data_IF_589080595106
#
_entry.id   IF_589080595106
#
_cell.length_a   1.000
_cell.length_b   1.000
_cell.length_c   1.000
_cell.angle_alpha   90.00
_cell.angle_beta   90.00
_cell.angle_gamma   90.00
#
_symmetry.space_group_name_H-M   'P 1'
#
loop_
_entity.id
_entity.type
_entity.pdbx_description
1 polymer ?
#
# COMPACT_ATOMS: atom_id res chain seq x y z
N UNK A 1 4.21 1.46 34.50
CA UNK A 1 5.24 1.00 35.06
C UNK A 1 5.65 1.42 36.64
N UNK A 2 5.33 0.09 37.33
CA UNK A 2 5.61 0.57 38.90
C UNK A 2 6.53 -0.40 39.33
N UNK A 3 7.43 0.01 40.40
CA UNK A 3 8.99 -0.66 40.58
C UNK A 3 9.36 -0.83 42.12
N UNK A 4 9.80 -1.36 42.96
CA UNK A 4 9.73 -1.51 43.68
C UNK A 4 11.52 -1.94 44.11
N UNK A 5 11.94 -1.38 44.97
CA UNK A 5 13.81 -1.51 45.34
C UNK A 5 13.83 -2.01 46.74
N UNK A 6 14.33 -2.88 46.66
CA UNK A 6 14.41 -3.80 48.56
C UNK A 6 15.19 -5.47 48.38
N UNK A 7 16.73 -5.31 49.27
CA UNK A 7 16.66 -4.36 50.18
C UNK A 7 17.52 -2.83 49.81
N UNK A 8 17.28 -1.37 50.51
CA UNK A 8 18.07 -0.79 50.30
C UNK A 8 19.25 -0.61 51.38
N UNK A 9 19.42 -1.11 50.46
CA UNK A 9 21.49 -1.09 51.70
C UNK A 9 22.70 -1.11 50.81
N UNK A 10 23.63 -0.36 50.93
CA UNK A 10 24.50 0.03 50.44
C UNK A 10 24.59 0.75 48.62
N UNK A 11 25.10 0.44 47.91
CA UNK A 11 24.77 1.57 46.76
C UNK A 11 23.47 0.46 46.02
N UNK A 12 22.43 1.21 45.18
CA UNK A 12 21.69 0.39 44.48
C UNK A 12 21.89 0.59 42.94
N UNK A 13 21.64 -0.25 42.38
CA UNK A 13 21.65 -0.63 41.03
C UNK A 13 20.71 -0.04 40.44
N UNK A 14 20.00 0.37 39.06
CA UNK A 14 18.47 0.26 37.90
C UNK A 14 18.25 -0.84 37.42
N UNK A 15 19.15 -1.86 37.79
CA UNK A 15 18.91 -3.41 37.13
C UNK A 15 18.28 -3.91 38.25
N UNK A 16 18.78 -3.67 39.82
CA UNK A 16 17.95 -4.25 41.02
C UNK A 16 16.35 -4.04 40.86
N UNK A 17 15.95 -3.22 40.56
CA UNK A 17 14.41 -2.40 40.35
C UNK A 17 13.76 -3.78 39.73
N UNK A 18 12.61 -4.50 40.74
CA UNK A 18 11.78 -5.35 40.83
C UNK A 18 10.19 -4.64 40.13
N UNK A 19 10.05 -4.71 39.22
CA UNK A 19 9.01 -4.21 38.07
C UNK A 19 7.71 -4.90 39.30
N UNK A 20 6.67 -4.49 39.32
CA UNK A 20 5.49 -4.72 40.24
C UNK A 20 4.25 -4.03 39.74
N UNK A 21 3.04 -4.89 39.97
CA UNK A 21 1.69 -4.05 40.00
C UNK A 21 1.09 -3.22 41.35
N UNK A 22 1.68 -2.18 41.21
CA UNK A 22 1.20 -1.63 43.17
C UNK A 22 0.48 -0.24 42.62
N UNK A 23 -0.51 -0.26 43.70
CA UNK A 23 -1.25 1.52 43.74
C UNK A 23 -1.30 1.99 45.05
N UNK A 24 -1.98 2.91 44.97
CA UNK A 24 -1.93 3.44 46.26
C UNK A 24 -2.77 2.82 47.51
N UNK A 25 -3.11 1.87 47.32
CA UNK A 25 -4.11 0.90 48.36
C UNK A 25 -3.44 0.07 48.98
N UNK A 26 -2.07 -0.18 48.12
CA UNK A 26 -1.48 -1.21 49.00
C UNK A 26 -0.03 -0.73 49.88
N UNK A 27 -0.27 0.49 50.30
CA UNK A 27 0.31 1.14 51.55
C UNK A 27 -0.47 1.56 52.40
N UNK A 28 -0.50 1.41 53.62
CA UNK A 28 -0.66 1.79 54.66
C UNK A 28 -0.19 2.60 55.37
N UNK A 29 -0.85 3.89 55.60
CA UNK A 29 0.10 5.03 56.57
C UNK A 29 -0.04 4.80 58.39
N UNK A 30 -0.34 3.87 58.15
CA UNK A 30 -0.10 3.59 59.95
C UNK A 30 0.50 2.08 59.77
N UNK A 31 1.25 1.72 60.69
CA UNK A 31 2.53 0.74 60.98
C UNK A 31 1.22 -0.35 61.84
N UNK A 32 1.68 -1.40 61.75
CA UNK A 32 1.17 -2.21 62.20
C UNK A 32 1.46 -2.47 63.77
N UNK A 33 0.59 -3.28 64.71
CA UNK A 33 0.94 -3.05 65.87
C UNK A 33 1.79 -3.98 65.84
N UNK A 34 3.13 -3.84 66.88
CA UNK A 34 4.52 -4.10 67.09
C UNK A 34 4.95 -4.74 66.30
N UNK A 35 5.06 -3.71 65.23
CA UNK A 35 6.03 -3.91 64.25
C UNK A 35 7.43 -3.20 64.37
N UNK A 36 8.31 -3.97 63.81
CA UNK A 36 10.07 -3.74 63.95
C UNK A 36 10.35 -3.36 62.57
N UNK A 37 11.38 -2.32 62.33
CA UNK A 37 11.78 -1.90 61.27
C UNK A 37 13.16 -1.54 61.11
N UNK A 38 13.83 -2.48 60.21
CA UNK A 38 15.61 -2.22 60.28
C UNK A 38 15.97 -1.10 59.17
N UNK A 39 16.64 -0.21 59.33
CA UNK A 39 17.36 0.67 57.98
C UNK A 39 18.48 -0.30 57.68
N UNK A 40 18.73 -0.23 56.54
CA UNK A 40 20.22 -0.35 56.00
C UNK A 40 20.89 0.29 55.48
N UNK A 41 22.21 0.32 55.36
CA UNK A 41 23.49 0.90 54.61
C UNK A 41 23.03 2.53 53.92
N UNK A 42 22.36 2.16 53.15
CA UNK A 42 21.97 3.47 51.78
C UNK A 42 22.12 4.82 52.54
N UNK A 43 22.30 5.90 52.09
CA UNK A 43 22.48 7.17 52.08
C UNK A 43 21.15 7.91 51.49
N UNK A 44 19.89 7.65 52.60
CA UNK A 44 18.64 7.91 51.98
C UNK A 44 18.32 9.48 52.73
N UNK A 45 18.93 9.87 53.05
CA UNK A 45 18.79 11.56 53.21
C UNK A 45 19.59 12.51 52.75
N UNK A 46 20.31 11.98 51.65
CA UNK A 46 21.11 12.63 51.16
C UNK A 46 20.11 12.95 49.67
N UNK A 47 19.77 13.90 48.88
CA UNK A 47 19.18 14.50 48.26
C UNK A 47 19.47 13.86 47.25
N UNK A 48 21.28 13.57 46.63
CA UNK A 48 21.84 13.55 45.11
C UNK A 48 20.97 11.71 45.07
N UNK A 49 20.95 11.35 46.22
CA UNK A 49 20.74 9.85 46.33
C UNK A 49 19.69 9.32 45.34
N UNK A 50 18.36 10.28 45.76
CA UNK A 50 17.40 10.36 44.93
C UNK A 50 17.26 10.79 43.70
N UNK A 51 17.42 12.01 43.17
CA UNK A 51 18.23 12.10 41.81
C UNK A 51 18.67 11.49 41.12
N UNK A 52 19.98 10.90 41.52
CA UNK A 52 20.88 9.36 40.82
C UNK A 52 19.89 8.58 40.56
N UNK A 53 18.93 8.17 41.55
CA UNK A 53 18.24 6.84 41.14
C UNK A 53 17.18 7.01 40.24
N UNK A 54 16.68 7.98 40.32
CA UNK A 54 16.16 8.63 39.49
C UNK A 54 16.16 8.68 38.27
N UNK A 55 17.84 8.99 37.80
CA UNK A 55 18.15 9.17 36.67
C UNK A 55 18.34 7.66 35.79
N UNK A 56 19.01 6.96 37.23
CA UNK A 56 19.62 5.79 36.65
C UNK A 56 18.74 4.55 36.09
N UNK A 57 17.29 4.78 37.04
CA UNK A 57 16.18 4.25 36.67
C UNK A 57 15.63 4.40 34.80
N UNK A 58 15.63 5.98 34.45
CA UNK A 58 15.58 6.47 33.47
C UNK A 58 16.50 6.03 32.23
N UNK A 59 17.60 5.91 32.60
CA UNK A 59 18.44 5.60 31.40
C UNK A 59 18.01 3.80 31.34
N UNK A 60 18.40 3.35 32.11
CA UNK A 60 18.05 1.88 32.53
C UNK A 60 16.42 1.29 32.09
N UNK A 61 15.88 2.24 31.96
CA UNK A 61 13.99 1.85 30.63
C UNK A 61 14.23 2.54 29.19
N UNK A 62 15.34 3.04 28.98
CA UNK A 62 15.98 4.21 28.02
C UNK A 62 16.65 2.73 27.10
N UNK A 63 17.55 2.45 27.96
CA UNK A 63 18.63 0.96 27.42
C UNK A 63 17.92 -0.80 27.25
N UNK A 64 16.52 -0.68 28.11
CA UNK A 64 15.99 -1.94 28.01
C UNK A 64 14.93 -2.48 27.46
N UNK A 65 14.11 -1.12 27.56
CA UNK A 65 12.49 -1.54 27.22
C UNK A 65 12.63 -0.62 25.59
N UNK A 66 12.27 -1.15 24.45
CA UNK A 66 11.97 -1.17 23.45
C UNK A 66 10.93 -1.74 23.20
N UNK A 67 10.49 -1.50 21.72
CA UNK A 67 9.17 -2.46 21.33
C UNK A 67 9.38 -2.50 19.39
N UNK A 68 9.22 -4.07 19.76
CA UNK A 68 9.66 -4.21 17.86
C UNK A 68 8.26 -4.03 17.40
N UNK A 69 8.14 -3.39 16.26
CA UNK A 69 7.35 -3.60 15.09
C UNK A 69 7.43 -3.56 13.57
N UNK A 70 6.86 -4.18 12.82
CA UNK A 70 6.90 -4.65 11.66
C UNK A 70 6.66 -3.58 10.85
N UNK A 71 7.43 -3.65 9.51
CA UNK A 71 7.21 -2.06 8.71
C UNK A 71 7.67 -2.73 7.42
N UNK A 72 6.08 -2.10 6.56
CA UNK A 72 6.35 -2.59 5.07
C UNK A 72 6.73 -1.18 4.23
N UNK A 73 7.93 -1.26 3.81
CA UNK A 73 8.80 0.14 3.12
C UNK A 73 7.46 0.75 1.85
N UNK A 74 7.33 -0.71 0.88
CA UNK A 74 6.59 -0.33 -0.24
C UNK A 74 5.57 0.42 -0.08
N UNK A 75 4.59 -0.11 1.18
CA UNK A 75 3.30 0.44 1.56
C UNK A 75 3.32 1.67 2.72
N UNK A 76 4.39 1.97 3.13
CA UNK A 76 4.33 2.72 4.75
C UNK A 76 3.55 2.78 5.05
N UNK A 77 3.30 0.93 5.73
CA UNK A 77 2.45 0.44 6.54
C UNK A 77 3.29 0.08 7.76
N UNK A 78 3.20 0.33 9.22
CA UNK A 78 3.54 -0.30 10.72
C UNK A 78 2.74 -1.10 11.26
N UNK A 79 3.18 -2.31 12.12
CA UNK A 79 2.30 -3.36 12.66
C UNK A 79 1.92 -2.45 13.67
N UNK A 80 1.02 -2.70 14.34
CA UNK A 80 0.48 -2.89 15.77
C UNK A 80 1.37 -3.31 16.96
N UNK A 81 1.28 -2.50 17.89
CA UNK A 81 2.20 -3.39 18.62
C UNK A 81 1.51 -4.45 19.25
N UNK A 82 2.61 -5.63 19.44
CA UNK A 82 2.36 -7.58 19.63
C UNK A 82 1.39 -7.96 18.52
N UNK A 83 1.41 -7.10 17.36
CA UNK A 83 0.99 -7.77 16.07
C UNK A 83 1.75 -8.78 15.63
N UNK A 84 1.00 -10.14 15.57
CA UNK A 84 2.20 -11.13 15.06
C UNK A 84 2.68 -10.53 13.24
N UNK A 85 3.14 -11.44 13.10
CA UNK A 85 4.11 -10.89 11.51
C UNK A 85 3.43 -11.39 10.33
N UNK A 86 2.21 -12.68 10.38
CA UNK A 86 1.61 -12.62 9.44
C UNK A 86 -0.13 -12.50 9.45
N UNK A 87 -0.30 -11.73 11.25
CA UNK A 87 -1.83 -10.50 10.64
C UNK A 87 -1.29 -9.78 10.17
N UNK A 88 0.04 -8.49 10.50
CA UNK A 88 0.62 -7.48 9.79
C UNK A 88 0.71 -7.95 7.84
N UNK A 89 1.18 -9.04 7.81
CA UNK A 89 1.55 -9.00 6.07
C UNK A 89 0.17 -9.74 5.95
N UNK A 90 -0.76 -9.99 6.43
CA UNK A 90 -2.13 -10.15 6.22
C UNK A 90 -3.08 -8.85 5.43
N UNK A 91 -2.42 -7.47 6.49
CA UNK A 91 -3.05 -5.88 5.97
C UNK A 91 -2.45 -5.21 5.09
N UNK A 92 -0.94 -5.88 5.01
CA UNK A 92 -0.37 -5.36 3.94
C UNK A 92 -0.55 -5.72 2.44
N UNK A 93 -1.15 -7.16 2.16
CA UNK A 93 -1.32 -7.59 1.06
C UNK A 93 -3.13 -6.94 0.67
N UNK A 94 -3.69 -7.05 1.68
CA UNK A 94 -5.16 -6.31 1.39
C UNK A 94 -4.92 -4.64 0.72
N UNK A 95 -4.17 -3.68 1.83
CA UNK A 95 -3.45 -2.51 1.37
C UNK A 95 -3.32 -2.68 -0.06
N UNK A 96 -2.04 -3.39 -0.59
CA UNK A 96 -1.92 -3.40 -2.04
C UNK A 96 -2.85 -3.99 -2.82
N UNK A 97 -3.52 -4.83 -2.77
CA UNK A 97 -4.80 -4.99 -3.84
C UNK A 97 -5.38 -3.72 -3.52
N UNK A 98 -6.14 -2.90 -2.33
CA UNK A 98 -6.73 -1.95 -2.89
C UNK A 98 -6.05 -0.53 -3.63
N UNK A 99 -4.90 -0.58 -3.29
CA UNK A 99 -3.79 0.56 -4.46
C UNK A 99 -3.70 -0.18 -5.62
N UNK A 100 -3.39 -0.94 -5.97
CA UNK A 100 -3.72 -1.69 -7.18
C UNK A 100 -5.01 -1.77 -7.87
N UNK A 101 -6.04 -2.19 -7.43
CA UNK A 101 -7.54 -1.48 -7.99
C UNK A 101 -7.61 -0.42 -8.21
N UNK A 102 -6.80 0.50 -7.31
CA UNK A 102 -7.45 1.97 -7.45
C UNK A 102 -6.71 2.94 -8.73
N UNK A 103 -5.47 2.06 -9.35
CA UNK A 103 -4.61 2.60 -10.08
C UNK A 103 -4.79 1.62 -11.51
N UNK A 104 -5.40 0.67 -11.33
CA UNK A 104 -6.16 -0.21 -11.68
C UNK A 104 -7.34 0.03 -12.88
N UNK A 105 -8.03 0.74 -12.22
CA UNK A 105 -9.40 1.73 -12.60
C UNK A 105 -9.03 2.88 -12.91
N UNK A 106 -7.57 4.28 -12.77
CA UNK A 106 -7.48 5.16 -12.98
C UNK A 106 -6.68 4.81 -14.73
N UNK A 107 -6.20 3.42 -14.74
CA UNK A 107 -5.53 3.28 -16.36
C UNK A 107 -6.30 2.72 -17.38
N UNK A 108 -7.39 1.74 -16.48
CA UNK A 108 -8.80 1.84 -17.67
C UNK A 108 -9.50 3.15 -17.84
N UNK A 109 -9.97 3.82 -17.21
CA UNK A 109 -10.76 4.99 -17.55
C UNK A 109 -9.90 5.82 -18.76
N UNK A 110 -8.68 6.20 -18.11
CA UNK A 110 -7.47 6.79 -18.85
C UNK A 110 -7.36 6.11 -20.72
N UNK A 111 -7.31 4.79 -20.75
CA UNK A 111 -7.06 3.55 -21.88
C UNK A 111 -8.79 4.23 -22.33
N UNK A 112 -9.55 3.63 -21.47
CA UNK A 112 -10.79 3.51 -22.47
C UNK A 112 -11.04 4.81 -22.83
N UNK A 113 -10.96 6.37 -23.02
CA UNK A 113 -10.69 7.20 -23.19
C UNK A 113 -10.32 7.33 -24.93
N UNK A 114 -8.84 7.01 -24.77
CA UNK A 114 -8.38 6.90 -26.02
C UNK A 114 -8.68 5.92 -27.28
N UNK A 115 -8.91 4.56 -26.52
CA UNK A 115 -9.35 3.54 -27.33
C UNK A 115 -10.71 4.26 -28.46
N UNK A 116 -11.88 4.17 -27.31
CA UNK A 116 -13.16 4.93 -27.62
C UNK A 116 -13.07 5.61 -29.12
N UNK A 117 -11.70 7.28 -28.58
CA UNK A 117 -11.35 8.07 -29.72
C UNK A 117 -10.98 7.24 -31.33
N UNK A 118 -10.10 6.47 -30.73
CA UNK A 118 -9.34 5.67 -32.00
C UNK A 118 -10.74 4.70 -32.89
N UNK A 119 -11.50 4.21 -32.06
CA UNK A 119 -12.82 3.22 -32.55
C UNK A 119 -13.46 4.30 -33.53
N UNK A 120 -13.99 5.35 -32.83
CA UNK A 120 -14.74 6.37 -33.39
C UNK A 120 -14.07 6.65 -35.08
N UNK A 121 -13.03 6.94 -34.93
CA UNK A 121 -12.08 7.32 -36.27
C UNK A 121 -11.95 6.15 -36.78
N UNK A 122 -11.91 5.07 -36.52
CA UNK A 122 -11.50 3.57 -37.54
C UNK A 122 -12.88 3.54 -37.74
N UNK A 123 -14.11 3.79 -36.91
CA UNK A 123 -15.58 3.66 -38.19
C UNK A 123 -15.40 4.52 -39.13
N UNK A 124 -15.21 5.83 -39.11
CA UNK A 124 -14.93 6.80 -39.72
C UNK A 124 -14.39 6.24 -41.07
N UNK A 125 -13.45 6.34 -41.09
CA UNK A 125 -12.06 5.78 -41.80
C UNK A 125 -12.63 4.00 -42.60
N UNK A 126 -13.27 3.23 -42.10
CA UNK A 126 -13.43 2.20 -42.60
C UNK A 126 -14.86 2.24 -43.47
N UNK A 127 -15.99 3.32 -43.04
CA UNK A 127 -17.04 3.75 -43.93
C UNK A 127 -16.25 4.59 -44.99
N UNK A 128 -15.71 5.55 -44.96
CA UNK A 128 -14.96 6.01 -45.99
C UNK A 128 -13.88 4.92 -47.30
N UNK A 129 -14.08 3.94 -46.87
CA UNK A 129 -13.01 2.94 -47.62
C UNK A 129 -14.34 2.23 -48.14
N UNK A 130 -15.26 2.11 -47.78
CA UNK A 130 -16.51 1.34 -48.47
C UNK A 130 -17.06 2.30 -49.25
N UNK A 131 -17.30 2.94 -48.77
CA UNK A 131 -17.91 4.68 -49.81
C UNK A 131 -16.95 4.11 -51.26
N UNK A 132 -15.61 4.75 -51.30
CA UNK A 132 -14.86 4.57 -52.58
C UNK A 132 -14.27 3.40 -53.14
N UNK A 133 -14.94 2.20 -52.26
CA UNK A 133 -14.76 0.83 -53.23
C UNK A 133 -15.98 0.52 -54.40
N UNK A 134 -17.03 1.07 -54.05
CA UNK A 134 -17.95 1.52 -54.67
C UNK A 134 -17.56 2.05 -56.04
N UNK A 135 -17.20 3.12 -56.38
CA UNK A 135 -16.54 4.49 -56.90
C UNK A 135 -15.26 3.78 -57.67
N UNK A 136 -14.62 3.36 -57.22
CA UNK A 136 -13.50 2.35 -58.05
C UNK A 136 -13.98 1.28 -58.09
N UNK A 137 -14.90 1.02 -58.38
CA UNK A 137 -15.44 -0.81 -59.20
C UNK A 137 -14.45 -1.98 -58.42
N UNK A 138 -13.94 -1.47 -57.05
CA UNK A 138 -13.15 -2.52 -56.60
C UNK A 138 -13.81 -3.07 -55.56
N UNK A 139 -13.78 -4.69 -55.89
CA UNK A 139 -13.79 -5.25 -54.90
C UNK A 139 -12.92 -6.22 -54.23
N UNK A 140 -12.32 -5.21 -53.20
CA UNK A 140 -11.27 -5.37 -52.06
C UNK A 140 -12.32 -6.01 -51.03
N UNK A 141 -11.44 -7.22 -50.76
CA UNK A 141 -12.44 -8.40 -49.84
C UNK A 141 -12.04 -7.74 -48.36
N UNK A 142 -12.77 -6.44 -47.87
CA UNK A 142 -12.49 -5.87 -46.52
C UNK A 142 -13.20 -6.53 -45.90
N UNK A 143 -12.84 -7.81 -45.27
CA UNK A 143 -13.23 -9.20 -44.88
C UNK A 143 -12.33 -8.94 -43.63
N UNK A 144 -12.23 -7.81 -42.94
CA UNK A 144 -11.36 -6.99 -41.99
C UNK A 144 -11.68 -7.03 -40.34
N UNK A 145 -13.52 -6.91 -40.33
CA UNK A 145 -13.83 -6.28 -39.40
C UNK A 145 -14.30 -7.51 -37.91
N UNK A 146 -13.69 -8.70 -38.23
CA UNK A 146 -14.20 -9.53 -37.41
C UNK A 146 -13.01 -10.15 -36.98
N UNK A 147 -11.80 -9.22 -36.51
CA UNK A 147 -10.48 -9.98 -35.67
C UNK A 147 -10.21 -9.16 -34.95
N UNK A 148 -10.25 -7.80 -35.32
CA UNK A 148 -9.55 -6.22 -34.97
C UNK A 148 -10.06 -5.70 -33.77
N UNK A 149 -10.36 -6.22 -32.60
CA UNK A 149 -10.70 -5.91 -31.21
C UNK A 149 -11.66 -6.24 -30.23
N UNK A 150 -11.65 -7.62 -30.76
CA UNK A 150 -12.31 -8.74 -29.93
C UNK A 150 -11.51 -9.17 -28.54
N UNK A 151 -10.28 -8.81 -28.57
CA UNK A 151 -9.58 -8.83 -27.01
C UNK A 151 -10.23 -8.30 -25.91
N UNK A 152 -10.61 -7.32 -26.24
CA UNK A 152 -10.73 -6.49 -25.22
C UNK A 152 -12.25 -5.73 -24.39
N UNK A 153 -13.05 -5.63 -26.43
CA UNK A 153 -14.80 -5.19 -26.22
C UNK A 153 -15.32 -6.28 -25.48
N UNK A 154 -14.82 -7.92 -25.27
CA UNK A 154 -15.38 -8.70 -24.02
C UNK A 154 -15.80 -8.59 -22.78
N UNK A 155 -14.51 -7.55 -22.12
CA UNK A 155 -14.51 -7.03 -20.69
C UNK A 155 -15.06 -5.69 -20.54
N UNK A 156 -15.32 -4.83 -21.60
CA UNK A 156 -16.40 -3.35 -21.55
C UNK A 156 -17.38 -3.53 -21.49
N UNK A 157 -17.93 -4.32 -22.70
CA UNK A 157 -19.72 -3.76 -22.91
C UNK A 157 -19.87 -5.27 -23.63
N UNK A 158 -21.11 -5.83 -23.45
CA UNK A 158 -22.03 -6.49 -23.83
C UNK A 158 -22.97 -6.15 -24.80
N UNK A 159 -22.62 -6.65 -26.30
CA UNK A 159 -23.74 -6.55 -27.38
C UNK A 159 -23.09 -6.38 -28.71
N UNK A 160 -23.30 -7.26 -29.57
CA UNK A 160 -22.53 -6.22 -30.92
C UNK A 160 -24.10 -6.81 -31.91
N UNK A 161 -24.02 -6.08 -32.33
CA UNK A 161 -25.36 -5.29 -33.29
C UNK A 161 -25.46 -5.44 -34.49
N UNK A 162 -25.47 -6.55 -35.07
CA UNK A 162 -25.23 -7.04 -36.94
C UNK A 162 -26.08 -5.79 -37.44
N UNK A 163 -25.41 -4.72 -38.54
CA UNK A 163 -26.34 -4.38 -39.67
C UNK A 163 -25.75 -4.50 -40.84
N UNK A 164 -26.83 -5.80 -41.92
CA UNK A 164 -26.31 -5.77 -43.25
C UNK A 164 -26.75 -4.96 -44.32
N UNK A 165 -26.31 -4.12 -45.39
CA UNK A 165 -26.41 -3.83 -46.38
C UNK A 165 -26.52 -4.02 -47.87
N UNK A 166 -27.01 -4.53 -48.62
CA UNK A 166 -27.21 -5.01 -50.01
C UNK A 166 -27.17 -3.88 -50.98
N UNK A 167 -26.43 -3.38 -51.83
CA UNK A 167 -26.62 -2.85 -53.26
C UNK A 167 -26.02 -3.33 -54.26
N UNK A 168 -27.03 -3.82 -55.10
CA UNK A 168 -26.48 -3.88 -57.01
C UNK A 168 -25.85 -2.09 -57.17
N UNK A 169 -25.35 -2.03 -58.29
CA UNK A 169 -24.91 -1.19 -59.16
C UNK A 169 -23.97 -1.14 -60.21
N UNK A 170 -24.61 -0.78 -61.63
CA UNK A 170 -23.73 -1.26 -63.12
C UNK A 170 -22.47 -0.58 -62.95
N UNK A 171 -21.05 -1.29 -63.48
CA UNK A 171 -20.07 -0.85 -63.78
C UNK A 171 -19.74 0.01 -65.11
N UNK A 172 -18.50 0.90 -64.59
CA UNK A 172 -17.90 1.69 -65.27
C UNK A 172 -16.70 1.42 -65.24
N UNK A 173 -15.81 1.72 -66.33
CA UNK A 173 -14.19 1.30 -66.00
C UNK A 173 -13.40 2.68 -64.88
N UNK A 174 -13.02 2.35 -63.89
CA UNK A 174 -12.51 3.70 -62.65
C UNK A 174 -11.37 4.25 -62.98
N UNK A 175 -11.33 5.66 -63.19
CA UNK A 175 -10.45 6.59 -63.16
C UNK A 175 -9.24 6.00 -62.24
N UNK A 176 -8.13 6.75 -62.85
CA UNK A 176 -6.65 6.29 -62.04
C UNK A 176 -6.70 6.99 -60.79
N UNK A 177 -7.50 8.04 -60.77
CA UNK A 177 -7.98 9.01 -59.19
C UNK A 177 -8.81 8.26 -58.33
N UNK A 178 -10.11 7.52 -58.98
CA UNK A 178 -10.80 6.86 -58.16
C UNK A 178 -9.74 6.05 -57.41
N UNK A 179 -8.65 5.27 -57.95
CA UNK A 179 -7.94 3.97 -56.76
C UNK A 179 -7.06 4.81 -56.45
N UNK A 180 -6.77 5.87 -56.62
CA UNK A 180 -5.62 7.16 -55.42
C UNK A 180 -6.50 7.15 -54.53
N UNK A 181 -7.52 7.74 -54.60
CA UNK A 181 -8.39 7.81 -53.21
C UNK A 181 -8.92 7.02 -52.43
N UNK A 182 -8.89 5.98 -53.12
CA UNK A 182 -9.43 4.36 -52.65
C UNK A 182 -8.39 3.97 -51.73
N UNK A 183 -7.35 4.22 -52.00
CA UNK A 183 -5.53 3.52 -51.52
C UNK A 183 -5.38 4.71 -50.25
N UNK A 184 -5.25 5.95 -50.61
CA UNK A 184 -5.03 6.73 -49.56
C UNK A 184 -6.21 6.77 -48.23
N UNK A 185 -7.19 6.62 -48.52
CA UNK A 185 -8.60 6.05 -47.43
C UNK A 185 -7.60 4.44 -46.50
N UNK A 186 -7.46 3.46 -47.57
CA UNK A 186 -6.88 2.07 -46.71
C UNK A 186 -5.56 2.38 -46.08
N UNK A 187 -4.95 3.22 -46.56
CA UNK A 187 -3.45 3.47 -45.57
C UNK A 187 -4.03 4.25 -44.60
N UNK A 188 -5.07 5.30 -44.24
CA UNK A 188 -5.70 5.66 -43.23
C UNK A 188 -6.19 4.97 -41.88
N UNK A 189 -7.08 3.33 -42.85
CA UNK A 189 -7.69 2.48 -42.04
C UNK A 189 -7.03 2.02 -41.34
N UNK A 190 -5.47 1.41 -41.87
CA UNK A 190 -4.26 0.80 -41.65
C UNK A 190 -3.45 1.91 -40.26
N UNK A 191 -3.77 2.68 -40.66
CA UNK A 191 -2.93 3.84 -39.71
C UNK A 191 -3.59 3.50 -37.87
N UNK A 192 -5.19 3.38 -38.10
CA UNK A 192 -6.02 3.81 -37.57
C UNK A 192 -6.18 2.22 -36.40
N UNK A 193 -6.10 1.12 -37.27
CA UNK A 193 -5.66 0.25 -37.27
C UNK A 193 -4.42 -0.53 -36.14
N UNK A 194 -3.38 -0.15 -36.69
CA UNK A 194 -2.34 0.29 -35.80
C UNK A 194 -2.29 1.23 -34.75
N UNK A 195 -2.51 2.18 -34.72
CA UNK A 195 -2.74 2.81 -33.28
C UNK A 195 -3.67 2.11 -32.53
N UNK A 196 -5.06 1.40 -32.80
CA UNK A 196 -5.59 0.97 -31.58
C UNK A 196 -4.62 -0.45 -31.01
N UNK A 197 -3.90 -1.17 -31.96
CA UNK A 197 -3.44 -2.33 -31.34
C UNK A 197 -1.81 -1.57 -30.78
N UNK A 198 -1.62 -0.59 -30.71
CA UNK A 198 -0.53 0.05 -30.08
C UNK A 198 -0.91 0.01 -28.72
N UNK A 199 -1.94 0.98 -28.68
CA UNK A 199 -2.57 1.45 -27.22
C UNK A 199 -3.22 0.19 -26.77
N UNK A 200 -4.01 -1.18 -27.39
CA UNK A 200 -3.43 -2.19 -25.92
C UNK A 200 -2.79 -2.50 -25.87
N UNK A 201 -1.40 -2.59 -26.39
CA UNK A 201 -0.28 -3.14 -26.32
C UNK A 201 -0.19 -2.48 -24.87
N UNK A 202 0.06 -1.16 -25.16
CA UNK A 202 0.72 -0.15 -24.37
C UNK A 202 -0.26 -0.62 -22.99
N UNK A 203 -1.50 -0.45 -23.11
CA UNK A 203 -2.69 -0.99 -21.64
C UNK A 203 -2.05 -2.05 -20.76
N UNK A 204 -1.63 -3.17 -21.99
CA UNK A 204 -1.60 -4.64 -21.49
C UNK A 204 0.25 -4.27 -20.18
N UNK A 205 1.27 -3.36 -21.14
CA UNK A 205 2.02 -3.88 -20.16
C UNK A 205 1.97 -2.45 -19.12
N UNK A 206 1.62 -1.58 -19.22
CA UNK A 206 0.87 -0.70 -17.81
C UNK A 206 0.61 -1.54 -17.19
N UNK A 207 -0.69 -2.68 -16.70
CA UNK A 207 -1.23 -3.46 -15.70
C UNK A 207 -0.50 -4.73 -15.50
N UNK A 208 0.78 -5.12 -16.33
CA UNK A 208 1.61 -6.18 -16.03
C UNK A 208 2.62 -5.07 -15.09
N UNK A 209 3.35 -4.26 -15.55
CA UNK A 209 3.75 -3.40 -14.30
C UNK A 209 3.13 -2.85 -13.08
N UNK A 210 2.05 -2.38 -13.09
CA UNK A 210 1.31 -1.93 -11.73
C UNK A 210 0.95 -3.72 -11.07
N UNK A 211 0.94 -4.22 -11.40
CA UNK A 211 0.86 -5.72 -11.18
C UNK A 211 2.00 -5.98 -10.19
N UNK A 212 3.72 -6.45 -11.07
CA UNK A 212 4.37 -6.35 -10.65
C UNK A 212 5.29 -5.46 -8.86
N UNK A 213 4.98 -4.10 -9.59
CA UNK A 213 5.24 -3.49 -8.54
C UNK A 213 4.47 -3.64 -7.39
N UNK A 214 3.31 -3.88 -6.96
CA UNK A 214 1.91 -4.26 -5.98
C UNK A 214 2.70 -5.64 -5.60
N UNK A 215 2.95 -6.45 -6.20
CA UNK A 215 3.64 -7.74 -6.08
C UNK A 215 4.95 -7.25 -4.97
N UNK A 216 5.87 -7.19 -5.53
CA UNK A 216 7.23 -6.08 -4.69
C UNK A 216 7.01 -5.27 -3.38
N UNK A 217 5.93 -4.97 -3.76
CA UNK A 217 5.56 -3.78 -2.36
C UNK A 217 5.01 -4.52 -0.85
N UNK A 218 4.78 -6.11 -1.07
CA UNK A 218 4.20 -6.76 -0.38
C UNK A 218 5.30 -7.82 0.02
N UNK A 219 6.77 -8.09 -0.64
CA UNK A 219 7.47 -9.08 -0.18
C UNK A 219 8.36 -8.46 1.17
N UNK A 220 8.83 -7.42 1.19
CA UNK A 220 9.97 -6.77 1.70
C UNK A 220 8.96 -6.09 3.48
N UNK A 221 9.19 -6.77 4.23
CA UNK A 221 8.80 -6.81 5.94
C UNK A 221 10.34 -6.63 6.57
N UNK A 222 10.69 -5.68 7.48
CA UNK A 222 11.29 -5.34 7.94
C UNK A 222 10.96 -5.36 9.45
N UNK A 223 11.59 -5.32 10.54
CA UNK A 223 11.85 -5.23 12.29
C UNK A 223 12.08 -3.83 12.09
N UNK A 224 11.40 -3.16 12.98
CA UNK A 224 12.09 -1.84 13.11
C UNK A 224 11.87 -2.00 15.47
N UNK A 225 12.66 -1.60 15.49
CA UNK A 225 12.71 -1.55 17.01
C UNK A 225 12.60 0.15 17.73
N UNK A 226 11.47 0.37 18.20
CA UNK A 226 11.19 1.90 18.37
C UNK A 226 11.40 1.46 20.35
N UNK A 227 12.95 2.37 20.93
CA UNK A 227 13.01 2.44 21.95
C UNK A 227 12.82 3.96 22.74
N UNK A 228 12.98 3.92 23.77
CA UNK A 228 12.05 5.00 24.70
C UNK A 228 13.81 6.18 24.85
N UNK A 229 13.22 7.26 24.30
CA UNK A 229 13.95 8.25 24.77
C UNK A 229 13.97 9.06 26.11
N UNK A 230 14.83 9.63 26.51
CA UNK A 230 14.91 10.14 28.09
C UNK A 230 13.75 10.95 28.21
N UNK A 231 13.14 11.58 27.31
CA UNK A 231 12.03 13.28 27.39
C UNK A 231 10.84 11.97 27.57
N UNK A 232 10.33 10.79 26.96
CA UNK A 232 9.20 9.84 26.98
C UNK A 232 9.58 9.89 28.43
N UNK A 233 10.08 9.37 29.26
CA UNK A 233 10.08 9.06 30.44
C UNK A 233 9.82 10.38 31.96
N UNK A 234 9.38 9.99 32.45
CA UNK A 234 8.70 10.81 33.67
C UNK A 234 8.98 9.86 34.74
N UNK A 235 9.32 10.22 35.77
CA UNK A 235 8.88 9.47 37.33
C UNK A 235 8.16 10.59 37.93
N UNK A 236 7.11 9.72 37.67
CA UNK A 236 5.74 10.51 37.95
C UNK A 236 6.08 10.63 40.14
N UNK A 237 6.64 9.83 40.56
CA UNK A 237 6.58 9.67 42.25
C UNK A 237 7.61 9.15 42.32
N UNK A 238 8.23 9.30 43.80
CA UNK A 238 9.62 8.28 44.26
C UNK A 238 9.12 8.60 45.68
N UNK A 239 8.69 7.62 46.30
CA UNK A 239 8.31 7.03 47.84
C UNK A 239 9.29 6.22 48.61
N UNK A 240 9.71 6.44 49.81
CA UNK A 240 10.29 5.85 50.65
C UNK A 240 9.08 4.85 51.54
N UNK A 241 8.93 3.49 51.29
CA UNK A 241 7.96 2.85 52.09
C UNK A 241 8.51 1.47 52.99
N UNK A 242 8.29 1.55 54.63
CA UNK A 242 8.50 1.06 55.48
C UNK A 242 7.83 -0.95 54.85
N UNK A 243 8.78 -1.75 54.87
CA UNK A 243 8.11 -2.99 55.07
C UNK A 243 8.45 -3.86 56.56
N UNK A 244 7.67 -3.83 57.39
CA UNK A 244 8.31 -4.62 58.77
C UNK A 244 8.85 -5.85 58.65
N UNK A 245 10.01 -5.80 59.54
CA UNK A 245 10.57 -6.99 59.88
C UNK A 245 9.75 -7.53 60.97
N UNK A 246 9.95 -9.58 60.92
CA UNK A 246 9.48 -9.73 62.17
C UNK A 246 10.11 -9.84 63.55
#
# INVERSE_FOLDING_TARGET
YEAVIFPLDGIIDAEDVLTVDHDERDFNPEPPAGASYQLGNTKLQNKTFWSSLQSDIRNYLVANRNVEVWHCPGLKLYSRVGETRGAFQARCREAAEQAADVEVTRLRDRYATRINRVQDQLSTADARVRELEVDASSRTQAEVMSGLGDLLGAFLKGRVGSTTLSKAGTRRAASRKAKARLKTAEDKLSDKQQELADLETELQQELESIQQEHEAMTESLDSLEIGLEKNDIRVAEAKLVWVPVA
#
